data_IF_860851844007
#
_entry.id   IF_860851844007
#
_cell.length_a   1.000
_cell.length_b   1.000
_cell.length_c   1.000
_cell.angle_alpha   90.00
_cell.angle_beta   90.00
_cell.angle_gamma   90.00
#
_symmetry.space_group_name_H-M   'P 1'
#
loop_
_entity.id
_entity.type
_entity.pdbx_description
1 polymer ?
#
# COMPACT_ATOMS: atom_id res chain seq x y z
N UNK A 1 -32.91 -8.42 37.65
CA UNK A 1 -32.78 -7.89 36.40
C UNK A 1 -31.58 -6.66 36.27
N UNK A 2 -30.33 -6.90 35.59
CA UNK A 2 -29.32 -5.74 35.69
C UNK A 2 -28.96 -5.66 33.94
N UNK A 3 -29.55 -5.54 33.21
CA UNK A 3 -28.94 -5.53 31.72
C UNK A 3 -27.54 -4.79 32.03
N UNK A 4 -26.27 -5.20 32.23
CA UNK A 4 -25.04 -4.72 31.37
C UNK A 4 -24.68 -4.68 30.41
N UNK A 5 -25.50 -3.77 29.20
CA UNK A 5 -24.99 -3.32 28.36
C UNK A 5 -23.55 -3.05 28.62
N UNK A 6 -22.79 -4.13 27.71
CA UNK A 6 -21.40 -3.74 27.34
C UNK A 6 -21.87 -3.04 26.32
N UNK A 7 -21.84 -2.17 26.01
CA UNK A 7 -21.57 -1.03 24.76
C UNK A 7 -20.38 -1.27 24.51
N UNK A 8 -20.57 -2.32 23.10
CA UNK A 8 -19.51 -2.44 22.39
C UNK A 8 -18.49 -1.56 22.02
N UNK A 9 -16.98 -1.19 22.48
CA UNK A 9 -16.32 -0.14 21.78
C UNK A 9 -16.34 -0.42 20.30
N UNK A 10 -16.12 0.35 19.77
CA UNK A 10 -16.60 0.27 18.13
C UNK A 10 -15.21 -0.32 17.91
N UNK A 11 -15.10 -1.10 17.05
CA UNK A 11 -13.48 -1.60 16.60
C UNK A 11 -12.80 -0.77 16.41
N UNK A 12 -11.58 -0.96 17.05
CA UNK A 12 -10.93 -0.04 16.69
C UNK A 12 -10.23 -0.25 14.94
N UNK A 13 -10.05 1.03 14.49
CA UNK A 13 -10.06 1.61 13.16
C UNK A 13 -8.47 0.65 12.67
N UNK A 14 -8.19 0.32 11.31
CA UNK A 14 -7.37 -0.30 11.06
C UNK A 14 -5.81 0.25 11.28
N UNK A 15 -5.00 -0.28 11.71
CA UNK A 15 -3.98 0.40 12.20
C UNK A 15 -2.71 0.23 10.91
N UNK A 16 -1.85 0.77 10.93
CA UNK A 16 -0.94 0.52 9.81
C UNK A 16 0.72 0.43 10.78
N UNK A 17 1.75 -1.08 9.94
CA UNK A 17 2.91 -1.38 10.45
C UNK A 17 4.08 -1.93 9.54
N UNK A 18 4.90 -2.03 9.63
CA UNK A 18 6.06 -2.07 9.20
C UNK A 18 5.61 -3.70 8.76
N UNK A 19 5.60 -4.16 7.85
CA UNK A 19 5.51 -5.65 7.54
C UNK A 19 6.72 -6.55 7.48
N UNK A 20 7.26 -7.17 8.01
CA UNK A 20 8.55 -7.27 8.15
C UNK A 20 8.69 -9.12 6.95
N UNK A 21 7.58 -9.66 7.49
CA UNK A 21 7.30 -10.72 6.37
C UNK A 21 6.20 -10.81 5.83
N UNK A 22 6.04 -11.30 4.97
CA UNK A 22 4.38 -11.85 4.01
C UNK A 22 3.87 -12.94 4.54
N UNK A 23 4.37 -13.93 4.68
CA UNK A 23 3.90 -14.76 5.75
C UNK A 23 4.12 -15.29 6.98
N UNK A 24 3.44 -15.92 7.48
CA UNK A 24 1.81 -16.37 7.09
C UNK A 24 0.94 -15.29 6.95
N UNK A 25 0.87 -13.89 7.30
CA UNK A 25 0.06 -12.43 7.36
C UNK A 25 -0.77 -12.54 6.21
N UNK A 26 -0.04 -12.76 5.23
CA UNK A 26 -0.30 -12.29 3.68
C UNK A 26 -1.14 -13.29 3.11
N UNK A 27 -0.94 -14.45 3.18
CA UNK A 27 -1.87 -15.78 2.99
C UNK A 27 -3.25 -15.20 2.69
N UNK A 28 -3.84 -14.70 3.70
CA UNK A 28 -5.51 -14.56 3.15
C UNK A 28 -5.33 -13.31 1.81
N UNK A 29 -4.42 -12.54 1.78
CA UNK A 29 -4.22 -11.31 1.09
C UNK A 29 -4.48 -12.16 -0.35
N UNK A 30 -3.37 -12.97 -0.66
CA UNK A 30 -2.48 -13.39 -2.05
C UNK A 30 -3.97 -14.21 -2.16
N UNK A 31 -4.69 -15.36 -1.51
CA UNK A 31 -5.90 -16.12 -1.90
C UNK A 31 -6.86 -15.16 -2.12
N UNK A 32 -7.14 -14.21 -1.52
CA UNK A 32 -8.22 -13.06 -1.93
C UNK A 32 -8.00 -12.61 -3.57
N UNK A 33 -6.47 -11.90 -3.76
CA UNK A 33 -6.06 -11.25 -5.22
C UNK A 33 -6.17 -11.99 -6.27
N UNK A 34 -6.35 -13.55 -6.12
CA UNK A 34 -5.83 -14.76 -6.78
C UNK A 34 -7.20 -14.92 -7.27
N UNK A 35 -8.62 -14.79 -6.25
CA UNK A 35 -9.78 -15.19 -6.80
C UNK A 35 -10.61 -13.81 -7.72
N UNK A 36 -10.01 -12.90 -7.20
CA UNK A 36 -9.85 -11.89 -8.47
C UNK A 36 -9.50 -11.40 -9.47
N UNK A 37 -8.51 -12.15 -9.69
CA UNK A 37 -7.66 -11.83 -11.11
C UNK A 37 -6.24 -11.18 -10.92
N UNK A 38 -6.35 -10.55 -9.41
CA UNK A 38 -5.20 -9.57 -9.78
C UNK A 38 -4.08 -10.01 -9.30
N UNK A 39 -3.03 -10.29 -10.18
CA UNK A 39 -1.98 -10.80 -10.71
C UNK A 39 -0.85 -10.20 -9.85
N UNK A 40 -0.85 -8.90 -9.62
CA UNK A 40 0.15 -7.96 -8.78
C UNK A 40 0.53 -8.53 -7.30
N UNK A 41 -0.49 -9.17 -7.22
CA UNK A 41 -0.33 -9.36 -5.20
C UNK A 41 0.21 -10.86 -5.38
N UNK A 42 0.57 -11.90 -6.31
CA UNK A 42 1.14 -12.85 -6.70
C UNK A 42 2.63 -12.59 -7.25
N UNK A 43 2.58 -11.57 -8.26
CA UNK A 43 4.36 -10.92 -8.06
C UNK A 43 4.72 -10.54 -7.08
N UNK A 44 3.66 -9.77 -5.60
CA UNK A 44 4.53 -9.60 -4.68
C UNK A 44 5.48 -11.04 -4.10
N UNK A 45 4.65 -11.86 -3.63
CA UNK A 45 4.94 -13.24 -3.38
C UNK A 45 6.27 -13.62 -4.33
N UNK A 46 5.94 -13.31 -5.25
CA UNK A 46 7.57 -13.83 -5.77
C UNK A 46 8.08 -13.26 -6.19
N UNK A 47 8.38 -11.79 -6.41
CA UNK A 47 9.46 -10.80 -5.84
C UNK A 47 10.21 -11.15 -4.02
N UNK A 48 9.05 -11.37 -3.48
CA UNK A 48 9.52 -11.65 -2.21
C UNK A 48 10.00 -12.95 -2.43
N UNK A 49 9.96 -14.25 -1.95
CA UNK A 49 10.71 -15.39 -2.42
C UNK A 49 11.75 -15.45 -2.79
N UNK A 50 12.26 -15.14 -3.94
CA UNK A 50 13.19 -14.90 -4.99
C UNK A 50 14.19 -14.01 -4.23
N UNK A 51 13.71 -12.87 -3.65
CA UNK A 51 15.01 -11.81 -2.83
C UNK A 51 14.91 -10.79 -4.10
N UNK A 52 14.05 -10.84 -5.17
CA UNK A 52 14.31 -9.73 -5.97
C UNK A 52 14.07 -8.14 -5.60
N UNK A 53 12.85 -8.41 -4.87
CA UNK A 53 12.73 -7.12 -4.02
C UNK A 53 12.21 -7.14 -2.86
N UNK A 54 12.54 -7.09 -1.33
CA UNK A 54 12.83 -7.25 0.06
C UNK A 54 11.97 -5.73 0.24
N UNK A 55 12.16 -4.84 -0.33
CA UNK A 55 11.69 -3.33 0.16
C UNK A 55 12.94 -3.08 0.96
N UNK A 56 13.85 -3.35 1.08
CA UNK A 56 15.07 -3.09 2.19
C UNK A 56 16.17 -1.76 1.55
N UNK A 57 16.12 -1.72 0.48
CA UNK A 57 16.85 -0.66 -0.27
C UNK A 57 16.79 0.55 0.86
N UNK A 58 17.70 1.79 1.21
CA UNK A 58 17.29 3.03 1.51
C UNK A 58 15.88 3.55 1.23
N UNK A 59 15.10 4.13 1.78
CA UNK A 59 13.98 4.76 1.97
C UNK A 59 12.50 3.51 1.07
N UNK A 60 13.17 2.42 1.23
CA UNK A 60 11.93 1.15 0.39
C UNK A 60 11.63 0.80 1.98
N UNK A 61 9.98 0.64 1.66
CA UNK A 61 9.25 -0.17 2.86
C UNK A 61 8.02 -0.97 2.37
N UNK A 62 7.79 -2.00 3.31
CA UNK A 62 6.62 -2.16 2.86
C UNK A 62 5.70 -2.12 4.40
N UNK A 63 4.17 -1.98 4.04
CA UNK A 63 3.06 -1.60 5.23
C UNK A 63 2.32 -2.56 5.30
N UNK A 64 1.75 -3.20 6.09
CA UNK A 64 0.25 -4.29 6.17
C UNK A 64 -0.45 -2.97 7.19
N UNK A 65 -1.63 -2.96 6.66
CA UNK A 65 -2.75 -2.54 7.77
C UNK A 65 -3.46 -3.86 7.90
N UNK A 66 -3.60 -3.70 9.57
CA UNK A 66 -4.64 -4.76 10.68
C UNK A 66 -5.60 -4.36 10.97
N UNK A 67 -6.49 -4.88 11.05
CA UNK A 67 -7.66 -5.32 11.85
C UNK A 67 -7.86 -5.88 12.72
N UNK A 68 -7.93 -6.08 13.99
CA UNK A 68 -7.71 -7.07 15.55
C UNK A 68 -6.34 -8.09 14.26
N UNK A 69 -6.17 -8.89 14.43
CA UNK A 69 -4.83 -9.82 14.41
C UNK A 69 -5.25 -9.96 12.52
N UNK A 70 -6.03 -9.67 12.27
CA UNK A 70 -6.24 -9.67 10.60
C UNK A 70 -5.57 -8.74 9.83
N UNK A 71 -4.51 -9.26 8.72
CA UNK A 71 -4.09 -8.65 7.77
C UNK A 71 -5.53 -7.70 6.51
N UNK A 72 -5.55 -7.16 6.82
CA UNK A 72 -6.60 -6.67 5.84
C UNK A 72 -6.27 -5.50 4.45
N UNK A 73 -5.06 -5.19 4.44
CA UNK A 73 -4.39 -4.55 2.94
C UNK A 73 -2.69 -4.39 3.54
N UNK A 74 -2.37 -3.86 2.41
CA UNK A 74 -0.96 -4.16 2.18
C UNK A 74 -0.39 -3.07 1.36
N UNK A 75 0.82 -2.77 1.09
CA UNK A 75 1.60 -1.61 0.36
C UNK A 75 2.45 -1.36 0.29
N UNK A 76 3.32 -1.32 -0.61
CA UNK A 76 5.00 -0.76 -0.22
C UNK A 76 5.39 0.46 -1.44
N UNK A 77 6.86 1.15 -1.05
CA UNK A 77 7.43 2.12 -1.73
C UNK A 77 8.66 1.64 -2.33
N UNK A 78 8.97 1.97 -3.58
CA UNK A 78 10.18 1.18 -3.74
C UNK A 78 10.84 2.51 -4.23
N UNK A 79 12.24 2.27 -4.30
CA UNK A 79 12.71 3.65 -4.99
C UNK A 79 12.66 2.99 -6.38
N UNK A 80 12.42 3.70 -7.54
CA UNK A 80 11.88 3.34 -8.54
C UNK A 80 12.90 2.90 -9.83
N UNK A 81 12.13 1.40 -10.38
CA UNK A 81 13.59 1.16 -10.81
C UNK A 81 13.39 1.13 -12.12
N UNK A 82 12.87 2.08 -12.74
CA UNK A 82 12.10 2.47 -14.15
C UNK A 82 12.73 4.43 -14.25
N UNK A 83 13.54 4.28 -13.42
CA UNK A 83 14.39 5.76 -13.42
C UNK A 83 15.56 5.55 -13.24
N UNK A 84 16.43 6.32 -14.05
CA UNK A 84 17.58 6.54 -12.81
C UNK A 84 17.67 7.88 -12.26
N UNK A 85 16.34 8.97 -12.03
CA UNK A 85 16.68 10.11 -11.29
C UNK A 85 16.36 9.83 -9.60
N UNK A 86 17.41 10.52 -9.13
CA UNK A 86 17.47 10.28 -7.12
C UNK A 86 16.06 10.52 -6.84
N UNK A 87 15.76 10.36 -5.79
CA UNK A 87 14.92 10.83 -5.11
C UNK A 87 13.50 10.21 -5.28
N UNK A 88 13.32 9.85 -6.54
CA UNK A 88 11.82 9.36 -7.26
C UNK A 88 11.36 8.09 -6.59
N UNK A 89 10.59 7.63 -5.85
CA UNK A 89 9.86 6.63 -5.30
C UNK A 89 8.68 6.14 -6.12
N UNK A 90 8.73 4.90 -5.87
CA UNK A 90 6.98 4.39 -6.20
C UNK A 90 6.28 3.23 -5.42
N UNK A 91 5.37 3.95 -5.61
CA UNK A 91 4.18 2.96 -4.69
C UNK A 91 3.81 1.75 -5.83
N UNK A 92 3.92 0.65 -4.90
CA UNK A 92 3.76 -0.79 -5.99
C UNK A 92 2.63 -2.01 -4.43
N UNK A 93 2.33 -2.62 -5.95
CA UNK A 93 1.84 -3.68 -4.46
C UNK A 93 0.71 -3.27 -3.44
N UNK A 94 -0.16 -2.15 -4.14
CA UNK A 94 -1.02 -1.73 -2.77
C UNK A 94 -2.82 -2.33 -2.97
N UNK A 95 -2.96 -3.49 -2.28
CA UNK A 95 -4.16 -4.23 -1.97
C UNK A 95 -4.70 -4.35 -0.67
N UNK A 96 -6.61 -4.48 -0.62
CA UNK A 96 -6.89 -4.29 0.54
C UNK A 96 -7.92 -5.32 -0.12
N UNK A 97 -8.12 -6.20 1.07
CA UNK A 97 -9.07 -7.42 0.69
C UNK A 97 -10.67 -6.84 0.40
N UNK A 98 -11.23 -7.73 -0.67
CA UNK A 98 -12.34 -7.06 -0.99
C UNK A 98 -13.25 -6.63 0.10
N UNK A 99 -14.22 -7.76 0.92
CA UNK A 99 -14.66 -7.01 2.30
C UNK A 99 -14.11 -5.99 3.25
N UNK A 100 -12.55 -5.47 2.64
CA UNK A 100 -12.69 -4.03 3.45
C UNK A 100 -12.19 -3.37 2.96
N UNK A 101 -12.71 -3.38 1.76
CA UNK A 101 -12.78 -1.69 0.33
C UNK A 101 -13.81 -0.78 0.87
N UNK A 102 -13.61 0.02 0.41
CA UNK A 102 -14.34 1.05 0.95
C UNK A 102 -14.70 2.08 2.14
N UNK A 103 -13.65 1.53 3.19
CA UNK A 103 -13.73 1.45 4.62
C UNK A 103 -12.41 2.38 5.22
N UNK A 104 -11.82 3.10 4.18
CA UNK A 104 -10.49 3.63 4.26
C UNK A 104 -9.54 3.24 4.47
N UNK A 105 -9.58 1.77 4.36
CA UNK A 105 -7.76 0.89 4.85
C UNK A 105 -6.91 1.30 3.61
N UNK A 106 -7.45 1.32 2.19
CA UNK A 106 -6.66 2.04 1.50
C UNK A 106 -5.74 3.53 1.65
N UNK A 107 -6.74 4.46 1.68
CA UNK A 107 -6.28 5.46 2.33
C UNK A 107 -5.42 5.73 3.73
N UNK A 108 -6.05 5.08 4.51
CA UNK A 108 -4.60 5.21 5.71
C UNK A 108 -3.18 4.81 4.83
N UNK A 109 -3.04 3.31 4.37
CA UNK A 109 -1.56 2.79 3.29
C UNK A 109 -1.08 3.58 2.69
N UNK A 110 -1.65 4.45 1.75
CA UNK A 110 -1.42 5.50 1.16
C UNK A 110 -0.78 6.57 1.75
N UNK A 111 -1.14 7.03 2.40
CA UNK A 111 -1.03 8.15 3.19
C UNK A 111 0.13 7.82 4.01
N UNK A 112 0.32 6.58 5.23
CA UNK A 112 1.26 6.55 5.41
C UNK A 112 2.91 6.21 4.63
N UNK A 113 2.81 5.84 3.68
CA UNK A 113 3.72 5.48 2.37
C UNK A 113 4.58 7.13 2.34
N UNK A 114 3.30 7.84 2.09
CA UNK A 114 3.79 9.29 1.10
C UNK A 114 4.21 9.87 2.47
N UNK A 115 4.02 9.45 4.17
CA UNK A 115 4.67 10.19 5.06
C UNK A 115 5.92 9.69 5.10
N UNK A 116 6.29 8.42 5.21
CA UNK A 116 7.90 7.74 4.92
C UNK A 116 8.65 8.25 3.87
N UNK A 117 8.11 8.60 2.75
CA UNK A 117 8.42 9.05 1.60
C UNK A 117 9.34 10.46 1.83
N UNK A 118 8.43 10.89 2.56
CA UNK A 118 9.01 13.01 2.92
C UNK A 118 10.37 13.11 3.04
N UNK A 119 10.76 12.22 3.95
CA UNK A 119 12.18 11.81 4.41
C UNK A 119 13.50 10.98 3.13
N UNK A 120 12.62 10.93 1.94
CA UNK A 120 13.57 9.82 1.13
C UNK A 120 13.39 10.18 -0.16
N UNK A 121 12.15 10.95 -0.23
CA UNK A 121 11.74 10.87 -2.04
C UNK A 121 11.19 12.78 -2.09
N UNK A 122 11.39 13.24 -3.55
CA UNK A 122 10.42 14.40 -4.00
C UNK A 122 9.81 13.68 -4.48
N UNK A 123 9.44 12.67 -4.92
CA UNK A 123 8.22 12.60 -6.18
C UNK A 123 8.09 11.01 -5.87
N UNK A 124 6.72 10.78 -5.75
CA UNK A 124 5.79 9.20 -5.86
C UNK A 124 5.56 9.34 -6.91
N UNK A 125 5.56 8.00 -7.77
CA UNK A 125 5.20 7.39 -8.91
C UNK A 125 4.39 5.93 -8.64
N UNK A 126 3.49 6.22 -9.58
CA UNK A 126 2.74 4.74 -9.42
C UNK A 126 2.25 4.30 -11.01
N UNK A 127 1.94 3.10 -11.12
CA UNK A 127 0.96 3.04 -12.65
C UNK A 127 -0.36 2.17 -11.62
N UNK A 128 -1.66 2.99 -11.56
CA UNK A 128 -3.05 2.06 -11.53
C UNK A 128 -3.05 0.88 -12.55
N UNK A 129 -4.06 0.41 -11.97
CA UNK A 129 -4.48 -1.01 -12.92
C UNK A 129 -5.48 -0.96 -12.98
N UNK A 130 -6.53 -0.33 -12.73
CA UNK A 130 -7.74 0.31 -13.20
C UNK A 130 -8.58 1.43 -13.16
N UNK A 131 -9.73 2.21 -13.75
CA UNK A 131 -9.96 3.23 -14.01
C UNK A 131 -10.10 3.97 -12.57
N UNK A 132 -10.56 2.70 -11.46
CA UNK A 132 -11.08 2.81 -10.34
C UNK A 132 -9.71 3.04 -9.12
N UNK A 133 -8.63 2.84 -9.70
CA UNK A 133 -7.58 2.81 -8.82
C UNK A 133 -7.10 4.03 -9.32
N UNK A 134 -7.07 4.42 -10.59
CA UNK A 134 -6.74 5.87 -10.64
C UNK A 134 -7.53 6.98 -10.45
N UNK A 135 -9.00 6.34 -10.21
CA UNK A 135 -9.76 7.89 -9.69
C UNK A 135 -9.21 8.02 -8.11
N UNK A 136 -9.43 6.77 -6.97
CA UNK A 136 -8.54 6.78 -6.18
C UNK A 136 -7.23 7.64 -5.82
N UNK A 137 -6.74 7.45 -6.77
CA UNK A 137 -4.95 7.78 -6.51
C UNK A 137 -4.92 9.24 -6.69
N UNK A 138 -6.10 9.89 -7.41
CA UNK A 138 -6.77 11.21 -7.94
C UNK A 138 -6.78 11.75 -6.76
N UNK A 139 -8.05 11.22 -5.49
CA UNK A 139 -8.89 11.75 -4.64
C UNK A 139 -7.42 11.91 -3.48
N UNK A 140 -5.97 10.92 -3.54
CA UNK A 140 -5.50 11.13 -2.38
C UNK A 140 -4.21 11.95 -3.20
N UNK A 141 -4.23 13.15 -3.98
CA UNK A 141 -3.83 14.25 -4.59
C UNK A 141 -2.70 14.27 -5.48
N UNK A 142 -2.53 12.43 -6.27
CA UNK A 142 -1.78 12.18 -7.59
C UNK A 142 -2.47 12.56 -8.69
N UNK A 143 -1.60 13.55 -9.57
CA UNK A 143 -1.65 13.95 -10.84
C UNK A 143 -1.63 12.54 -11.81
N UNK A 144 -2.48 12.85 -12.91
CA UNK A 144 -1.88 11.88 -14.18
C UNK A 144 -1.14 12.70 -14.92
N UNK A 145 0.07 11.73 -15.55
CA UNK A 145 1.44 11.96 -16.10
C UNK A 145 1.88 11.05 -17.46
N UNK A 146 2.36 11.91 -18.16
CA UNK A 146 2.45 11.60 -19.40
C UNK A 146 3.82 10.55 -19.78
N UNK A 147 3.84 9.11 -19.08
CA UNK A 147 4.80 8.77 -18.79
C UNK A 147 4.63 7.37 -19.31
N UNK A 148 5.45 6.44 -19.89
CA UNK A 148 5.48 5.00 -20.43
C UNK A 148 5.46 3.98 -19.00
N UNK A 149 6.17 4.49 -18.44
CA UNK A 149 6.29 3.60 -16.81
C UNK A 149 5.76 4.16 -15.76
N UNK A 150 4.74 4.93 -16.19
CA UNK A 150 3.74 5.69 -14.85
C UNK A 150 2.55 6.21 -14.98
N UNK A 151 1.18 5.89 -14.84
CA UNK A 151 0.01 6.64 -14.98
C UNK A 151 0.05 8.25 -14.18
N UNK A 152 0.44 7.91 -12.81
CA UNK A 152 0.22 9.27 -11.51
C UNK A 152 1.58 9.46 -11.06
N UNK A 153 1.61 10.59 -10.43
CA UNK A 153 2.77 10.78 -9.67
C UNK A 153 2.36 12.22 -8.55
N UNK A 154 3.16 12.23 -7.37
CA UNK A 154 2.54 13.13 -6.54
C UNK A 154 4.07 13.83 -6.13
N UNK A 155 4.37 15.04 -6.27
CA UNK A 155 5.28 15.71 -5.44
C UNK A 155 5.14 15.45 -3.94
N UNK A 156 6.43 15.57 -3.10
CA UNK A 156 6.53 14.83 -1.72
C UNK A 156 6.88 15.98 -1.23
N UNK A 157 6.83 17.27 -0.30
CA UNK A 157 7.39 18.06 0.10
C UNK A 157 8.64 17.19 1.24
N UNK A 158 9.89 17.75 1.33
CA UNK A 158 10.99 17.12 1.88
C UNK A 158 10.21 18.11 3.48
N UNK A 159 10.84 17.14 4.52
CA UNK A 159 10.96 17.44 5.99
C UNK A 159 11.35 18.81 5.98
N UNK A 160 11.11 19.63 6.72
CA UNK A 160 11.77 21.33 6.80
C UNK A 160 12.55 20.53 7.86
#
# INVERSE_FOLDING_TARGET
MSNFEREAAAPAGPAVAVLAALDPAAGPILADAERQGIAFVRRLFEEWQSGSNRFERPGEIIFGAWQGEGLVGLGGLNRDPYTAEEGVGRLRHIYVLGSHRHLGVGTLLVRDLLRHAESHFRTVRLRAASPDSAAFYRRLGFAACDDPAATHLIRVPPIA
#
